data_IF_290214871513
#
_entry.id   IF_290214871513
#
_cell.length_a   1.000
_cell.length_b   1.000
_cell.length_c   1.000
_cell.angle_alpha   90.00
_cell.angle_beta   90.00
_cell.angle_gamma   90.00
#
_symmetry.space_group_name_H-M   'P 1'
#
loop_
_entity.id
_entity.type
_entity.pdbx_description
1 polymer ?
#
# COMPACT_ATOMS: atom_id res chain seq x y z
N UNK A 1 -32.77 24.34 -5.17
CA UNK A 1 -32.04 24.26 -4.12
C UNK A 1 -32.07 23.02 -3.50
N UNK A 2 -30.99 21.73 -3.90
CA UNK A 2 -30.57 20.71 -2.99
C UNK A 2 -29.14 20.62 -3.15
N UNK A 3 -28.47 21.31 -1.56
CA UNK A 3 -27.24 20.55 -1.06
C UNK A 3 -27.58 19.27 -0.66
N UNK A 4 -26.62 18.58 -1.29
CA UNK A 4 -26.20 17.31 -1.07
C UNK A 4 -25.05 17.52 0.13
N UNK A 5 -24.89 17.18 1.37
CA UNK A 5 -24.44 17.43 2.56
C UNK A 5 -23.07 16.29 1.79
N UNK A 6 -22.00 16.40 2.10
CA UNK A 6 -20.46 15.62 1.97
C UNK A 6 -20.47 15.24 3.71
N UNK A 7 -21.12 14.22 3.75
CA UNK A 7 -20.61 12.92 5.25
C UNK A 7 -19.56 12.42 4.66
N UNK A 8 -18.33 12.96 4.74
CA UNK A 8 -17.13 11.80 4.76
C UNK A 8 -17.47 10.35 5.17
N UNK A 9 -17.60 9.40 4.32
CA UNK A 9 -18.04 8.44 4.55
C UNK A 9 -16.90 7.41 5.59
N UNK A 10 -17.46 7.41 6.80
CA UNK A 10 -16.70 6.49 7.89
C UNK A 10 -16.94 4.84 7.66
N UNK A 11 -15.50 4.86 6.74
CA UNK A 11 -16.07 3.28 6.42
C UNK A 11 -15.49 2.09 8.08
N UNK A 12 -16.48 2.04 8.58
CA UNK A 12 -16.76 0.77 9.08
C UNK A 12 -16.31 0.04 8.82
N UNK A 13 -15.12 -0.86 9.45
CA UNK A 13 -14.65 -1.85 9.42
C UNK A 13 -15.17 -3.01 10.15
N UNK A 14 -16.22 -3.34 9.39
CA UNK A 14 -16.78 -4.50 9.93
C UNK A 14 -16.28 -5.59 9.28
N UNK A 15 -15.43 -6.53 10.71
CA UNK A 15 -14.85 -7.34 10.74
C UNK A 15 -15.97 -8.06 10.70
N UNK A 16 -16.57 -8.84 9.30
CA UNK A 16 -17.45 -9.86 9.72
C UNK A 16 -16.17 -11.52 9.46
N UNK A 17 -15.05 -11.61 10.01
CA UNK A 17 -14.72 -12.78 10.41
C UNK A 17 -14.63 -13.82 11.64
N UNK A 18 -16.00 -13.30 12.16
CA UNK A 18 -16.34 -13.89 13.62
C UNK A 18 -15.90 -15.91 13.69
N UNK A 19 -15.06 -16.53 14.46
CA UNK A 19 -14.66 -17.48 15.11
C UNK A 19 -14.09 -18.68 14.66
N UNK A 20 -12.81 -18.45 14.38
CA UNK A 20 -11.77 -19.77 14.70
C UNK A 20 -10.76 -19.05 14.86
N UNK A 21 -9.88 -17.83 14.76
CA UNK A 21 -8.34 -17.86 14.32
C UNK A 21 -7.77 -16.32 15.25
N UNK A 22 -8.63 -16.22 16.72
CA UNK A 22 -8.23 -14.92 17.53
C UNK A 22 -6.71 -15.17 18.15
N UNK A 23 -6.36 -15.90 18.43
CA UNK A 23 -5.09 -17.02 18.77
C UNK A 23 -4.11 -16.57 17.57
N UNK A 24 -4.23 -16.42 16.77
CA UNK A 24 -3.02 -16.47 15.51
C UNK A 24 -3.29 -15.18 14.90
N UNK A 25 -3.81 -14.47 15.66
CA UNK A 25 -3.63 -12.62 14.75
C UNK A 25 -2.52 -11.99 15.13
N UNK A 26 -1.94 -11.46 13.70
CA UNK A 26 -1.19 -10.94 13.97
C UNK A 26 -0.57 -9.41 14.93
N UNK A 27 0.41 -9.80 15.82
CA UNK A 27 0.80 -8.80 16.75
C UNK A 27 1.47 -7.76 16.00
N UNK A 28 0.74 -6.35 15.72
CA UNK A 28 2.18 -5.20 15.19
C UNK A 28 2.95 -5.12 16.25
N UNK A 29 4.54 -4.81 15.27
CA UNK A 29 5.55 -4.90 16.17
C UNK A 29 5.43 -3.63 16.79
N UNK A 30 6.58 -3.86 18.21
CA UNK A 30 6.49 -2.18 18.77
C UNK A 30 7.36 -1.32 17.39
N UNK A 31 7.09 0.17 17.41
CA UNK A 31 7.37 0.95 16.78
C UNK A 31 9.18 1.41 17.45
N UNK A 32 10.01 1.05 16.22
CA UNK A 32 11.20 1.76 16.42
C UNK A 32 11.73 2.12 15.65
N UNK A 33 12.52 3.34 15.04
CA UNK A 33 12.85 4.05 14.45
C UNK A 33 14.11 3.12 13.96
N UNK A 34 14.71 3.83 12.63
CA UNK A 34 15.68 3.25 11.63
C UNK A 34 17.08 3.09 12.56
N UNK A 35 17.09 4.20 13.58
CA UNK A 35 18.53 4.91 14.09
C UNK A 35 18.76 3.83 15.49
N UNK A 36 17.33 3.91 16.20
CA UNK A 36 17.25 2.74 17.33
C UNK A 36 17.39 1.48 17.09
N UNK A 37 17.12 0.84 15.66
CA UNK A 37 17.15 -0.39 15.05
C UNK A 37 18.63 -1.19 15.37
N UNK A 38 19.86 0.40 14.13
CA UNK A 38 21.19 0.48 13.84
C UNK A 38 22.00 0.47 15.49
N UNK A 39 21.59 1.53 16.51
CA UNK A 39 22.50 1.16 17.86
C UNK A 39 22.02 -0.05 18.60
N UNK A 40 20.93 -1.01 18.16
CA UNK A 40 20.68 -2.59 19.02
C UNK A 40 22.10 -3.21 18.58
N UNK A 41 22.46 -4.08 19.87
CA UNK A 41 23.33 -4.91 19.93
C UNK A 41 25.10 -4.39 18.99
N UNK A 42 25.39 -3.11 19.90
CA UNK A 42 26.50 -3.04 18.96
C UNK A 42 27.61 -3.60 19.15
N UNK A 43 28.22 -4.97 19.98
CA UNK A 43 28.91 -5.61 20.20
C UNK A 43 28.65 -7.27 19.24
N UNK A 44 27.53 -6.99 18.47
CA UNK A 44 27.21 -8.45 17.78
C UNK A 44 27.87 -7.83 16.49
N UNK A 45 29.02 -8.69 15.49
CA UNK A 45 29.40 -8.51 14.02
C UNK A 45 28.51 -9.05 13.76
N UNK A 46 27.38 -10.31 13.77
CA UNK A 46 26.76 -10.81 12.65
C UNK A 46 25.52 -10.15 12.80
N UNK A 47 24.70 -9.59 14.07
CA UNK A 47 24.07 -8.40 13.52
C UNK A 47 23.89 -7.10 13.51
N UNK A 48 24.95 -6.74 12.94
CA UNK A 48 25.66 -5.52 12.45
C UNK A 48 25.20 -5.75 10.71
N UNK A 49 26.09 -7.04 10.39
CA UNK A 49 26.05 -7.71 9.00
C UNK A 49 24.25 -7.46 8.43
N UNK A 50 23.56 -8.03 9.41
CA UNK A 50 22.49 -8.82 9.02
C UNK A 50 21.26 -7.36 9.22
N UNK A 51 21.42 -6.25 9.97
CA UNK A 51 20.64 -5.12 10.07
C UNK A 51 21.46 -4.02 8.37
N UNK A 52 22.77 -4.07 8.04
CA UNK A 52 23.35 -3.46 6.68
C UNK A 52 22.83 -3.87 5.23
N UNK A 53 22.72 -5.74 5.57
CA UNK A 53 22.19 -6.24 4.68
C UNK A 53 20.73 -6.10 4.21
N UNK A 54 20.00 -5.55 5.32
CA UNK A 54 18.44 -5.72 5.10
C UNK A 54 18.22 -3.46 4.34
N UNK A 55 19.00 -3.09 5.36
CA UNK A 55 18.73 -1.50 5.25
C UNK A 55 19.12 -0.55 4.69
N UNK A 56 20.65 -1.21 3.98
CA UNK A 56 21.59 -0.62 3.08
C UNK A 56 21.65 0.60 3.62
N UNK A 57 22.39 1.59 3.01
CA UNK A 57 23.11 2.35 3.23
C UNK A 57 21.62 3.94 4.14
N UNK A 58 21.78 3.96 4.93
CA UNK A 58 20.65 4.89 5.48
C UNK A 58 21.13 6.25 5.16
N UNK A 59 19.82 7.02 4.43
CA UNK A 59 20.10 8.49 4.36
C UNK A 59 20.05 9.52 5.18
N UNK A 60 21.47 10.53 5.45
CA UNK A 60 21.56 11.40 6.60
C UNK A 60 20.76 12.34 6.72
N UNK A 61 20.19 12.57 5.59
CA UNK A 61 18.96 13.53 5.79
C UNK A 61 17.43 13.26 4.86
N UNK A 62 16.56 12.69 5.47
CA UNK A 62 15.38 12.70 5.15
C UNK A 62 14.78 13.97 4.98
N UNK A 63 13.63 14.45 4.17
CA UNK A 63 12.93 15.38 3.68
C UNK A 63 11.52 15.61 4.80
N UNK A 64 11.67 16.04 5.37
CA UNK A 64 10.37 16.20 6.39
C UNK A 64 9.10 16.26 5.87
N UNK A 65 9.24 16.91 4.77
CA UNK A 65 7.79 17.10 3.97
C UNK A 65 7.10 16.38 3.17
N UNK A 66 7.87 14.97 2.96
CA UNK A 66 7.54 14.05 2.16
C UNK A 66 6.82 12.53 2.75
N UNK A 67 5.81 12.23 2.81
CA UNK A 67 5.47 11.07 3.71
C UNK A 67 5.97 10.08 3.25
N UNK A 68 6.06 9.00 4.73
CA UNK A 68 7.08 8.28 4.56
C UNK A 68 7.16 6.88 3.61
N UNK A 69 5.45 6.67 3.37
CA UNK A 69 5.19 5.88 2.19
C UNK A 69 4.85 7.03 0.89
N UNK A 70 5.03 6.61 -0.39
CA UNK A 70 4.26 7.45 -1.39
C UNK A 70 3.94 6.15 -2.12
N UNK A 71 3.12 5.81 -2.58
CA UNK A 71 2.38 4.84 -3.99
C UNK A 71 2.25 5.92 -5.31
N UNK A 72 3.01 5.74 -6.08
CA UNK A 72 3.43 6.47 -7.20
C UNK A 72 2.31 5.89 -8.45
N UNK A 73 2.49 4.56 -8.55
CA UNK A 73 1.69 4.02 -9.41
C UNK A 73 0.90 2.61 -9.68
N UNK A 74 -0.28 2.40 -10.36
CA UNK A 74 -1.14 0.94 -10.37
C UNK A 74 -0.77 0.45 -11.94
N UNK A 75 -0.56 -0.39 -11.90
CA UNK A 75 -0.09 -1.39 -13.51
C UNK A 75 -0.97 -2.24 -13.46
N UNK A 76 -2.01 -2.70 -14.39
CA UNK A 76 -2.42 -3.65 -14.53
C UNK A 76 -1.71 -4.65 -15.69
N UNK A 77 -1.12 -5.38 -15.54
CA UNK A 77 -0.17 -6.63 -16.20
C UNK A 77 -0.56 -7.57 -17.08
N UNK A 78 -0.96 -7.70 -18.08
CA UNK A 78 -1.72 -8.51 -18.99
C UNK A 78 -1.00 -8.76 -19.97
N UNK A 79 -0.79 -10.16 -19.98
CA UNK A 79 -0.03 -10.70 -21.36
C UNK A 79 -0.69 -10.83 -22.55
N UNK A 80 -2.00 -10.47 -23.07
CA UNK A 80 -3.24 -10.53 -23.70
C UNK A 80 -3.41 -9.00 -23.98
N UNK A 81 -2.60 -8.06 -23.36
CA UNK A 81 -3.31 -6.47 -23.93
C UNK A 81 -2.03 -5.83 -24.79
N UNK A 82 -2.11 -5.09 -25.57
CA UNK A 82 -1.35 -4.59 -26.45
C UNK A 82 -0.51 -3.40 -25.92
N UNK A 83 -0.79 -3.05 -24.60
CA UNK A 83 0.35 -2.84 -23.75
C UNK A 83 -0.49 -2.29 -22.06
N UNK A 84 1.38 -2.42 -21.02
CA UNK A 84 0.00 -1.80 -20.02
C UNK A 84 -0.88 -0.84 -19.45
N UNK A 85 -1.74 -1.30 -18.36
CA UNK A 85 -2.80 -0.66 -18.31
C UNK A 85 -2.28 0.31 -16.80
N UNK A 86 -1.50 1.49 -16.93
CA UNK A 86 -1.08 2.22 -16.03
C UNK A 86 -2.02 3.12 -15.48
N UNK A 87 -1.84 3.42 -14.32
CA UNK A 87 -2.15 4.35 -13.86
C UNK A 87 -1.53 5.18 -12.78
N UNK A 88 -1.44 6.56 -13.15
CA UNK A 88 -0.66 7.79 -12.27
C UNK A 88 -0.93 8.22 -11.00
N UNK A 89 -0.10 7.78 -9.88
CA UNK A 89 -0.88 8.02 -8.43
C UNK A 89 -0.09 9.45 -7.95
N UNK A 90 0.51 10.16 -8.61
CA UNK A 90 1.29 11.20 -8.39
C UNK A 90 0.53 12.27 -8.75
N UNK A 91 -0.13 12.39 -10.16
CA UNK A 91 -0.84 13.29 -10.67
C UNK A 91 -2.27 13.72 -10.32
N UNK A 92 -2.92 13.68 -10.54
CA UNK A 92 -4.14 14.67 -10.36
C UNK A 92 -4.94 13.20 -10.50
N UNK A 93 -5.74 13.30 -8.70
CA UNK A 93 -6.69 11.83 -8.96
C UNK A 93 -8.38 12.16 -9.40
N UNK A 94 -8.27 13.40 -9.57
CA UNK A 94 -9.68 13.81 -9.90
C UNK A 94 -9.67 13.61 -11.40
N UNK A 95 -8.82 13.73 -12.35
CA UNK A 95 -8.63 13.26 -13.73
C UNK A 95 -8.61 11.68 -13.68
N UNK A 96 -8.25 10.88 -12.99
CA UNK A 96 -7.74 9.34 -12.86
C UNK A 96 -9.15 8.78 -12.77
N UNK A 97 -9.97 10.27 -12.04
CA UNK A 97 -11.51 9.48 -11.56
C UNK A 97 -12.40 9.37 -12.82
N UNK A 98 -11.96 10.52 -13.83
CA UNK A 98 -12.59 10.36 -14.98
C UNK A 98 -12.00 9.35 -16.07
N UNK A 99 -11.06 8.91 -15.79
CA UNK A 99 -9.86 8.34 -16.85
C UNK A 99 -11.04 6.72 -16.74
N UNK A 100 -11.61 6.35 -17.76
CA UNK A 100 -11.92 4.94 -18.24
C UNK A 100 -10.54 3.87 -18.86
N UNK A 101 -10.23 2.85 -18.28
CA UNK A 101 -9.66 1.98 -18.30
C UNK A 101 -10.09 0.70 -18.91
N UNK A 102 -9.44 -0.19 -20.14
CA UNK A 102 -9.92 -1.10 -21.08
C UNK A 102 -9.49 -2.11 -20.88
N UNK A 103 -10.09 -3.45 -19.89
CA UNK A 103 -9.53 -4.31 -19.73
C UNK A 103 -10.28 -5.49 -20.24
N UNK A 104 -9.69 -6.56 -21.70
CA UNK A 104 -10.57 -7.19 -21.75
C UNK A 104 -11.22 -8.37 -21.09
N UNK A 105 -12.61 -8.93 -21.45
CA UNK A 105 -13.35 -10.05 -20.49
C UNK A 105 -12.50 -11.28 -20.79
N UNK A 106 -12.35 -12.04 -19.29
CA UNK A 106 -11.92 -13.55 -19.36
C UNK A 106 -10.78 -13.37 -19.54
N UNK A 107 -9.83 -12.65 -19.08
CA UNK A 107 -8.02 -12.59 -19.48
C UNK A 107 -7.47 -12.59 -18.19
N UNK A 108 -6.43 -13.32 -17.78
CA UNK A 108 -5.62 -13.26 -16.69
C UNK A 108 -4.70 -12.15 -16.80
N UNK A 109 -4.16 -11.57 -15.41
CA UNK A 109 -3.60 -10.16 -15.27
C UNK A 109 -3.12 -10.32 -13.82
N UNK A 110 -2.13 -9.18 -13.67
CA UNK A 110 -1.50 -9.04 -12.97
C UNK A 110 -1.23 -7.62 -12.21
N UNK A 111 -1.75 -7.23 -10.85
CA UNK A 111 -1.60 -6.06 -10.21
C UNK A 111 -0.49 -5.81 -10.21
N UNK A 112 0.20 -5.01 -10.24
CA UNK A 112 1.78 -4.32 -9.94
C UNK A 112 1.78 -3.13 -9.13
N UNK A 113 2.06 -2.88 -8.15
CA UNK A 113 1.66 -1.55 -7.13
C UNK A 113 3.45 -1.27 -7.11
N UNK A 114 3.98 0.08 -7.36
CA UNK A 114 4.82 0.84 -7.38
C UNK A 114 4.62 1.86 -6.26
N UNK A 115 5.75 1.60 -5.56
CA UNK A 115 5.58 2.92 -4.19
C UNK A 115 6.77 3.29 -3.87
N UNK A 116 7.14 3.82 -3.31
CA UNK A 116 9.00 5.00 -2.59
C UNK A 116 8.72 4.68 -0.75
N UNK A 117 9.43 4.55 -0.22
CA UNK A 117 9.43 4.64 1.01
C UNK A 117 10.65 5.23 1.34
N UNK A 118 10.38 6.30 1.66
CA UNK A 118 11.29 7.63 2.38
C UNK A 118 11.98 7.87 3.47
N UNK A 119 11.54 7.45 4.69
CA UNK A 119 12.28 7.86 6.00
C UNK A 119 12.27 6.50 6.67
N UNK A 120 11.40 5.60 7.74
CA UNK A 120 11.37 4.66 8.38
C UNK A 120 10.81 3.40 7.66
N UNK A 121 10.73 2.75 8.67
CA UNK A 121 10.09 0.78 8.23
C UNK A 121 9.05 1.17 8.60
N UNK A 122 8.27 0.33 6.95
CA UNK A 122 6.70 0.45 7.27
C UNK A 122 6.20 -1.29 7.32
N UNK A 123 5.53 -1.46 8.40
CA UNK A 123 4.99 -3.16 8.90
C UNK A 123 3.78 -3.15 8.38
N UNK A 124 3.91 -3.84 7.09
CA UNK A 124 2.37 -4.32 7.37
C UNK A 124 1.70 -3.68 6.10
N UNK A 125 2.60 -3.18 4.93
CA UNK A 125 1.69 -2.62 4.17
C UNK A 125 1.26 -3.31 3.27
N UNK A 126 -0.48 -3.13 3.30
CA UNK A 126 -1.28 -3.90 2.33
C UNK A 126 -2.14 -2.64 1.29
N UNK A 127 -2.42 -3.17 0.32
CA UNK A 127 -3.47 -2.75 -0.55
C UNK A 127 -5.09 -2.87 -0.50
N UNK A 128 -5.74 -2.17 -0.31
CA UNK A 128 -6.97 -2.96 -0.04
C UNK A 128 -7.91 -1.38 -1.84
N UNK A 129 -8.06 -3.29 -2.57
CA UNK A 129 -8.65 -3.04 -3.97
C UNK A 129 -10.57 -2.95 -3.57
N UNK A 130 -11.25 -1.94 -4.06
CA UNK A 130 -12.67 -2.09 -3.89
C UNK A 130 -13.29 -1.99 -5.07
N UNK A 131 -13.61 -2.97 -5.85
CA UNK A 131 -14.71 -2.73 -7.13
C UNK A 131 -16.23 -2.60 -7.16
N UNK A 132 -16.23 -1.22 -7.70
CA UNK A 132 -17.81 -0.92 -7.56
C UNK A 132 -18.77 -1.06 -8.99
N UNK A 133 -19.72 -1.45 -8.96
CA UNK A 133 -20.80 -1.50 -9.91
C UNK A 133 -22.13 -0.91 -10.27
N UNK A 134 -22.06 0.43 -10.69
CA UNK A 134 -23.26 1.26 -10.09
C UNK A 134 -23.42 1.79 -8.78
N UNK A 135 -22.59 1.93 -8.24
CA UNK A 135 -22.40 2.78 -6.57
C UNK A 135 -22.68 1.42 -5.92
N UNK A 136 -22.49 0.15 -5.76
CA UNK A 136 -22.60 -0.84 -5.17
C UNK A 136 -21.52 -1.38 -5.07
N UNK A 137 -20.45 -1.78 -3.66
CA UNK A 137 -19.60 -2.73 -3.65
C UNK A 137 -19.84 -4.22 -4.17
N UNK A 138 -19.13 -4.23 -5.31
CA UNK A 138 -19.16 -5.64 -5.87
C UNK A 138 -18.18 -6.89 -5.45
N UNK A 139 -16.81 -6.33 -5.06
CA UNK A 139 -16.08 -7.23 -4.84
C UNK A 139 -14.64 -6.18 -4.03
N UNK A 140 -13.38 -7.19 -3.25
CA UNK A 140 -13.07 -6.52 -2.41
C UNK A 140 -12.05 -7.82 -2.47
N UNK A 141 -10.19 -7.05 -2.60
CA UNK A 141 -9.47 -7.83 -3.08
C UNK A 141 -8.54 -6.90 -1.81
N UNK A 142 -7.89 -7.83 -1.21
CA UNK A 142 -6.44 -7.59 -0.09
C UNK A 142 -5.28 -8.05 -0.41
N UNK A 143 -3.96 -7.12 -1.04
CA UNK A 143 -2.37 -7.64 -1.25
C UNK A 143 -1.73 -7.58 -0.48
N UNK A 144 -0.95 -7.99 0.27
CA UNK A 144 -0.10 -7.58 1.24
C UNK A 144 1.46 -7.53 0.30
#
# INVERSE_FOLDING_TARGET
DIMADKEGVTLSLEEEEEDADVALAYKTPEKKSLQEIQELDPGDESLRKYKQALLGAIPAAVDASVPNVQVTRLTLMCEQAPGPITMDLTGDLEELRGQAFVLKEGVDYRVKVSFKVNREIVCGLRCLHLTYRRGRPGDSVVMM
#
